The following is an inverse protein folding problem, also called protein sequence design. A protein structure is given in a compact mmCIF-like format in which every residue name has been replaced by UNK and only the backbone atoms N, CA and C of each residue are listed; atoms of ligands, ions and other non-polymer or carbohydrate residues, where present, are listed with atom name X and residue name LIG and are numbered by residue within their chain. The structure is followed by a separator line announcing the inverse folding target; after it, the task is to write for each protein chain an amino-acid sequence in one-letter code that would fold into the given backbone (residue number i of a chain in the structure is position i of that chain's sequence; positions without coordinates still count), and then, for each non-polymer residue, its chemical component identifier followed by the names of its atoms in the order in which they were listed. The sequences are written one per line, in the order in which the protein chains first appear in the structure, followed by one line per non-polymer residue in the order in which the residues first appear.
data_IF_851814825242
#
_entry.id   IF_851814825242
#
_cell.length_a   1.000
_cell.length_b   1.000
_cell.length_c   1.000
_cell.angle_alpha   90.00
_cell.angle_beta   90.00
_cell.angle_gamma   90.00
#
_symmetry.space_group_name_H-M   'P 1'
#
loop_
_entity.id
_entity.type
_entity.pdbx_description
1 polymer ?
#
# COMPACT_ATOMS: atom_id res chain seq x y z
N UNK A 1 -5.48 33.56 -8.79
CA UNK A 1 -5.53 32.59 -9.12
C UNK A 1 -5.75 32.51 -9.23
N UNK A 2 -5.33 32.20 -9.65
CA UNK A 2 -5.43 31.32 -9.33
C UNK A 2 -5.24 31.14 -10.06
N UNK A 3 -5.46 30.95 -10.66
CA UNK A 3 -5.13 30.51 -9.95
C UNK A 3 -5.68 29.83 -10.17
N UNK A 4 -5.60 29.58 -10.07
CA UNK A 4 -5.64 28.93 -10.18
C UNK A 4 -5.74 28.45 -10.45
N UNK A 5 -5.94 28.00 -10.63
CA UNK A 5 -6.45 27.40 -10.31
C UNK A 5 -6.29 26.97 -9.96
N UNK A 6 -6.56 27.38 -9.77
CA UNK A 6 -6.41 26.44 -9.35
C UNK A 6 -6.92 26.07 -8.90
N UNK A 7 -6.84 26.13 -9.22
CA UNK A 7 -7.23 25.49 -8.64
C UNK A 7 -7.34 25.08 -8.42
N UNK A 8 -8.03 24.89 -7.67
CA UNK A 8 -8.61 24.39 -7.47
C UNK A 8 -9.00 23.47 -8.23
N UNK A 9 -9.52 23.39 -8.42
CA UNK A 9 -9.88 22.55 -8.03
C UNK A 9 -8.81 21.51 -8.10
N UNK A 10 -8.32 21.23 -8.59
CA UNK A 10 -7.05 19.99 -9.03
C UNK A 10 -6.48 20.18 -7.57
N UNK A 11 -6.86 20.87 -6.45
CA UNK A 11 -6.46 20.42 -5.55
C UNK A 11 -7.29 19.45 -4.88
N UNK A 12 -8.16 19.36 -5.09
CA UNK A 12 -8.91 18.33 -4.54
C UNK A 12 -8.66 17.10 -5.01
N UNK A 13 -7.78 16.97 -5.46
CA UNK A 13 -7.38 15.91 -6.09
C UNK A 13 -6.89 14.88 -5.09
N UNK A 14 -6.29 13.65 -5.24
CA UNK A 14 -5.08 13.51 -4.75
C UNK A 14 -4.10 13.84 -4.48
N UNK A 15 -3.55 12.87 -3.22
CA UNK A 15 -2.23 13.89 -3.17
C UNK A 15 -1.04 13.38 -3.61
N UNK A 16 -0.76 13.98 -4.73
CA UNK A 16 0.41 12.78 -5.09
C UNK A 16 1.85 12.65 -4.35
N UNK A 17 1.89 14.08 -3.52
CA UNK A 17 3.36 13.40 -2.93
C UNK A 17 3.02 12.95 -1.15
N UNK A 18 2.12 12.43 -1.35
CA UNK A 18 1.48 11.58 -0.08
C UNK A 18 2.40 10.27 0.45
N UNK A 19 3.15 10.53 1.46
CA UNK A 19 3.70 8.90 1.52
C UNK A 19 3.09 8.40 2.40
N UNK A 20 3.89 6.82 2.43
CA UNK A 20 3.01 6.03 2.92
C UNK A 20 2.71 6.16 4.95
N UNK A 21 3.54 7.08 5.22
CA UNK A 21 4.00 7.68 6.43
C UNK A 21 2.79 8.26 6.87
N UNK A 22 2.66 9.20 5.83
CA UNK A 22 1.37 10.77 5.91
C UNK A 22 -0.02 9.47 6.24
N UNK A 23 -0.14 8.13 6.03
CA UNK A 23 -1.58 8.29 6.03
C UNK A 23 -1.65 8.06 7.51
N UNK A 24 -3.54 8.11 7.57
CA UNK A 24 -3.75 8.02 9.17
C UNK A 24 -3.11 6.39 9.55
N UNK A 25 -2.85 6.44 10.97
CA UNK A 25 -2.75 5.45 11.78
C UNK A 25 -3.88 3.86 11.78
N UNK A 26 -5.14 4.23 12.00
CA UNK A 26 -5.84 3.49 11.18
C UNK A 26 -5.62 2.60 9.70
N UNK A 27 -5.41 3.63 8.65
CA UNK A 27 -5.06 3.39 7.45
C UNK A 27 -3.93 2.51 7.54
N UNK A 28 -2.97 2.74 8.00
CA UNK A 28 -1.66 2.06 8.17
C UNK A 28 -2.22 0.59 8.68
N UNK A 29 -2.26 0.22 9.50
CA UNK A 29 -2.72 -0.74 10.27
C UNK A 29 -3.81 -1.93 9.73
N UNK A 30 -4.55 -1.35 8.84
CA UNK A 30 -5.48 -1.78 8.21
C UNK A 30 -4.54 -2.61 6.85
N UNK A 31 -4.08 -0.98 6.14
CA UNK A 31 -3.04 -1.73 4.90
C UNK A 31 -1.46 -2.95 5.29
N UNK A 32 -1.51 -3.20 6.41
CA UNK A 32 -0.72 -3.71 7.44
C UNK A 32 -0.94 -5.12 7.33
N UNK A 33 -2.36 -5.19 7.80
CA UNK A 33 -3.25 -6.20 8.13
C UNK A 33 -3.18 -7.09 7.06
N UNK A 34 -3.35 -6.49 5.93
CA UNK A 34 -3.86 -6.98 4.74
C UNK A 34 -2.39 -7.77 3.97
N UNK A 35 -1.51 -7.01 4.56
CA UNK A 35 -0.23 -7.03 3.64
C UNK A 35 0.11 -9.26 4.52
N UNK A 36 -0.05 -8.62 5.40
CA UNK A 36 0.07 -10.14 6.41
C UNK A 36 -0.30 -10.68 5.98
N UNK A 37 -1.54 -10.82 5.92
CA UNK A 37 -2.55 -11.85 5.55
C UNK A 37 -2.28 -12.52 3.93
N UNK A 38 -2.06 -11.34 3.11
CA UNK A 38 -1.92 -12.25 2.03
C UNK A 38 -0.16 -12.81 2.16
N UNK A 39 0.84 -12.45 2.74
CA UNK A 39 2.01 -13.11 2.88
C UNK A 39 1.64 -14.47 3.63
N UNK A 40 1.09 -14.56 4.46
CA UNK A 40 1.08 -15.40 4.93
C UNK A 40 -0.02 -16.79 4.51
N UNK A 41 -1.03 -16.49 3.62
CA UNK A 41 -1.67 -17.07 2.55
C UNK A 41 -0.27 -17.99 1.74
N UNK A 42 0.20 -16.68 1.37
CA UNK A 42 1.46 -17.29 0.14
C UNK A 42 2.03 -18.52 0.16
N UNK A 43 2.68 -17.94 1.89
CA UNK A 43 3.79 -18.65 2.72
C UNK A 43 3.55 -20.45 3.08
N UNK A 44 1.96 -20.41 3.34
CA UNK A 44 1.66 -21.60 3.75
C UNK A 44 1.13 -22.50 2.21
N UNK A 45 1.11 -21.83 1.29
CA UNK A 45 0.70 -22.67 -0.09
C UNK A 45 2.35 -23.01 -0.86
N UNK A 46 3.10 -22.19 -0.38
CA UNK A 46 4.42 -22.04 -1.61
C UNK A 46 5.86 -22.45 -0.65
N UNK A 47 5.39 -22.51 1.12
CA UNK A 47 6.64 -22.77 1.70
C UNK A 47 7.86 -21.70 1.89
N UNK A 48 7.77 -20.60 0.92
CA UNK A 48 8.40 -19.29 1.07
C UNK A 48 7.95 -18.18 1.03
N UNK A 49 8.52 -16.82 1.38
CA UNK A 49 7.81 -15.98 1.48
C UNK A 49 7.76 -15.21 -0.20
N UNK A 50 6.83 -14.55 -0.57
CA UNK A 50 6.83 -13.77 -1.84
C UNK A 50 7.86 -13.13 -2.41
N UNK A 51 8.62 -13.41 -3.76
CA UNK A 51 9.45 -13.16 -4.30
C UNK A 51 8.86 -11.50 -4.97
N UNK A 52 9.66 -10.76 -6.04
CA UNK A 52 8.88 -9.67 -6.43
C UNK A 52 7.90 -9.69 -7.14
N UNK A 53 7.90 -10.41 -8.16
CA UNK A 53 6.59 -10.93 -8.97
C UNK A 53 5.70 -11.12 -8.29
N UNK A 54 5.49 -11.85 -6.91
CA UNK A 54 4.03 -12.13 -6.31
C UNK A 54 4.06 -11.16 -5.24
N UNK A 55 4.86 -10.63 -5.27
CA UNK A 55 5.14 -9.26 -4.32
C UNK A 55 4.22 -7.67 -4.58
N UNK A 56 4.59 -7.84 -5.90
CA UNK A 56 3.30 -6.60 -7.11
C UNK A 56 2.55 -7.37 -6.99
N UNK A 57 2.00 -8.63 -7.53
CA UNK A 57 0.60 -8.95 -7.54
C UNK A 57 -0.18 -8.94 -6.37
N UNK A 58 0.55 -9.11 -4.96
CA UNK A 58 -0.44 -8.64 -3.52
C UNK A 58 -0.39 -7.46 -3.42
N UNK A 59 0.26 -6.87 -3.84
CA UNK A 59 0.25 -5.13 -3.90
C UNK A 59 -0.79 -4.21 -4.65
N UNK A 60 -0.80 -5.57 -5.66
CA UNK A 60 -1.67 -5.04 -6.77
C UNK A 60 -3.81 -4.95 -6.16
N UNK A 61 -3.62 -6.19 -5.75
CA UNK A 61 -4.82 -6.74 -5.32
C UNK A 61 -5.20 -5.42 -3.90
N UNK A 62 -4.25 -5.03 -3.14
CA UNK A 62 -3.99 -4.41 -1.74
C UNK A 62 -4.86 -2.71 -2.14
N UNK A 63 -3.94 -2.60 -3.86
CA UNK A 63 -3.84 -0.79 -4.16
C UNK A 63 -5.38 -0.88 -4.54
N UNK A 64 -5.90 -1.95 -5.16
CA UNK A 64 -7.30 -1.98 -5.52
C UNK A 64 -8.66 -1.69 -4.36
N UNK A 65 -7.91 -2.35 -3.29
CA UNK A 65 -8.76 -2.19 -1.80
C UNK A 65 -8.48 -0.58 -1.68
N UNK A 66 -7.20 -0.38 -1.51
CA UNK A 66 -7.38 1.15 -1.19
C UNK A 66 -8.03 1.97 -2.28
N UNK A 67 -8.06 1.95 -3.63
CA UNK A 67 -8.97 2.91 -4.17
C UNK A 67 -10.06 2.71 -3.79
N UNK A 68 -10.72 1.57 -3.47
CA UNK A 68 -12.47 1.62 -2.93
C UNK A 68 -12.30 2.47 -2.27
N UNK A 69 -11.45 2.29 -1.33
CA UNK A 69 -11.95 3.50 0.28
C UNK A 69 -11.70 4.45 -0.03
N UNK A 70 -11.10 4.79 -1.31
CA UNK A 70 -10.74 6.30 -1.32
C UNK A 70 -9.28 6.62 -0.32
N UNK A 71 -8.46 5.86 -0.21
CA UNK A 71 -7.37 6.28 0.21
C UNK A 71 -6.23 6.29 -0.58
N UNK A 72 -5.77 7.28 -0.46
CA UNK A 72 -4.88 8.18 -2.05
C UNK A 72 -3.49 8.41 -1.37
N UNK A 73 -2.69 7.47 -1.62
CA UNK A 73 -1.01 7.19 -1.62
C UNK A 73 -0.73 6.32 -3.24
N UNK A 74 0.34 7.00 -3.21
CA UNK A 74 1.30 6.46 -4.37
C UNK A 74 1.22 4.85 -4.28
N UNK A 75 1.29 4.42 -5.37
CA UNK A 75 1.57 2.69 -5.54
C UNK A 75 3.18 2.41 -5.14
N UNK A 76 3.68 3.25 -5.37
CA UNK A 76 4.94 3.11 -4.83
C UNK A 76 5.72 2.92 -3.76
N UNK A 77 4.00 3.79 -3.13
CA UNK A 77 4.87 3.98 -1.60
C UNK A 77 4.20 2.52 -0.86
N UNK A 78 3.29 2.37 -1.71
CA UNK A 78 2.63 1.13 -0.77
C UNK A 78 3.54 0.02 -1.23
N UNK A 79 4.00 -0.36 -2.40
CA UNK A 79 4.84 -1.07 -2.24
C UNK A 79 6.33 -1.40 -1.98
N UNK A 80 6.74 0.01 -1.79
CA UNK A 80 8.01 -0.30 -1.48
C UNK A 80 8.14 -0.32 0.39
N UNK A 81 6.92 -0.09 1.15
CA UNK A 81 6.85 -0.14 2.24
C UNK A 81 6.28 -1.78 2.73
N UNK A 82 5.89 -2.48 1.46
CA UNK A 82 5.73 -3.73 1.89
C UNK A 82 7.15 -4.39 1.75
N UNK A 83 7.83 -4.10 0.62
CA UNK A 83 9.01 -4.73 0.84
C UNK A 83 9.77 -4.50 2.05
N UNK A 84 10.00 -3.12 2.56
CA UNK A 84 10.47 -2.95 3.29
C UNK A 84 9.88 -4.21 5.11
N UNK A 85 8.58 -4.53 4.84
CA UNK A 85 7.79 -5.37 5.89
C UNK A 85 8.30 -6.76 6.06
N UNK A 86 8.88 -7.15 4.40
CA UNK A 86 8.87 -8.47 4.39
C UNK A 86 9.67 -9.56 5.41
N UNK A 87 10.99 -8.86 5.51
CA UNK A 87 12.04 -10.00 6.61
C UNK A 87 11.28 -9.90 7.68
N UNK A 88 10.27 -9.07 8.47
CA UNK A 88 9.30 -9.34 9.63
C UNK A 88 8.59 -10.09 9.62
N UNK A 89 7.54 -10.09 8.66
CA UNK A 89 6.68 -11.21 8.19
C UNK A 89 7.69 -12.22 8.39
N UNK A 90 8.52 -13.03 7.82
CA UNK A 90 9.44 -14.09 7.46
C UNK A 90 9.80 -14.42 9.17
N UNK A 91 9.98 -13.68 9.97
CA UNK A 91 10.24 -13.70 11.15
C UNK A 91 9.25 -14.45 12.02
N UNK A 92 7.96 -13.90 11.60
CA UNK A 92 6.62 -14.38 12.41
C UNK A 92 6.07 -15.58 11.84
N UNK A 93 6.37 -15.79 10.43
CA UNK A 93 5.14 -16.80 10.17
C UNK A 93 6.37 -18.01 10.43
#
# INVERSE_FOLDING_TARGET
MKPNHHSLAYKQQKQPNKTYKDLKQKQKMKIADWMFRETCIFYKENGEIPNEEVAKQIIDRIYEKLKSLAIWVPYEEVYRAYLLKLPRYELRI
#
